data_IF_906739049902
#
_entry.id   IF_906739049902
#
_cell.length_a   1.000
_cell.length_b   1.000
_cell.length_c   1.000
_cell.angle_alpha   90.00
_cell.angle_beta   90.00
_cell.angle_gamma   90.00
#
_symmetry.space_group_name_H-M   'P 1'
#
loop_
_entity.id
_entity.type
_entity.pdbx_description
1 polymer ?
#
# COMPACT_ATOMS: atom_id res chain seq x y z
N UNK A 1 -4.32 28.03 34.50
CA UNK A 1 -5.11 26.97 34.10
C UNK A 1 -4.32 26.50 32.53
N UNK A 2 -3.67 25.80 32.34
CA UNK A 2 -2.82 25.21 31.50
C UNK A 2 -3.67 24.43 30.68
N UNK A 3 -4.19 24.49 29.12
CA UNK A 3 -4.87 23.68 28.80
C UNK A 3 -3.94 22.60 28.43
N UNK A 4 -4.03 21.42 28.56
CA UNK A 4 -3.71 20.32 27.78
C UNK A 4 -3.64 20.82 26.19
N UNK A 5 -2.66 20.69 25.72
CA UNK A 5 -2.29 20.35 24.09
C UNK A 5 -3.14 18.81 23.88
N UNK A 6 -3.83 18.29 22.83
CA UNK A 6 -4.10 17.34 22.53
C UNK A 6 -2.63 16.84 22.16
N UNK A 7 -1.98 15.54 22.72
CA UNK A 7 -1.47 15.09 21.85
C UNK A 7 -1.31 14.35 20.58
N UNK A 8 -0.82 14.72 19.93
CA UNK A 8 -0.86 13.94 18.53
C UNK A 8 -0.43 12.65 18.78
N UNK A 9 -1.54 11.74 17.93
CA UNK A 9 -0.99 10.30 17.84
C UNK A 9 0.27 10.11 17.06
N UNK A 10 0.86 8.54 17.90
CA UNK A 10 1.75 8.09 17.29
C UNK A 10 1.72 7.28 15.80
N UNK A 11 2.40 8.55 14.59
CA UNK A 11 2.63 8.08 13.30
C UNK A 11 3.05 6.96 13.33
N UNK A 12 2.55 5.75 12.76
CA UNK A 12 2.45 4.64 12.05
C UNK A 12 1.69 4.41 10.81
N UNK A 13 2.76 5.18 9.62
CA UNK A 13 2.53 5.26 8.35
C UNK A 13 3.23 5.05 7.33
N UNK A 14 4.23 4.57 7.67
CA UNK A 14 5.58 4.33 6.42
C UNK A 14 5.71 2.79 6.25
N UNK A 15 5.19 2.65 5.32
CA UNK A 15 5.58 1.09 5.08
C UNK A 15 6.27 0.01 5.42
N UNK A 16 6.63 -0.42 6.09
CA UNK A 16 7.48 -1.95 6.66
C UNK A 16 8.04 -2.79 5.16
N UNK A 17 9.02 -3.41 5.42
CA UNK A 17 9.30 -4.12 4.33
C UNK A 17 8.77 -4.98 3.49
N UNK A 18 7.92 -5.89 4.38
CA UNK A 18 6.93 -6.50 3.49
C UNK A 18 5.98 -5.85 2.99
N UNK A 19 5.49 -4.89 3.14
CA UNK A 19 4.40 -3.95 2.49
C UNK A 19 5.16 -3.29 1.21
N UNK A 20 6.34 -2.85 1.38
CA UNK A 20 7.09 -2.30 0.51
C UNK A 20 7.15 -3.22 -0.84
N UNK A 21 7.23 -4.77 -0.44
CA UNK A 21 7.24 -5.88 -1.39
C UNK A 21 5.72 -6.09 -1.97
N UNK A 22 4.58 -5.70 -1.44
CA UNK A 22 3.62 -6.19 -1.80
C UNK A 22 3.12 -4.96 -3.03
N UNK A 23 3.45 -3.88 -2.88
CA UNK A 23 3.48 -2.54 -3.68
C UNK A 23 4.67 -2.92 -5.12
N UNK A 24 5.62 -3.24 -4.79
CA UNK A 24 6.73 -3.10 -5.87
C UNK A 24 6.00 -4.25 -6.74
N UNK A 25 5.44 -5.50 -6.25
CA UNK A 25 4.39 -6.85 -6.38
C UNK A 25 3.75 -6.63 -7.92
N UNK A 26 2.97 -5.61 -7.24
CA UNK A 26 1.12 -4.51 -7.91
C UNK A 26 1.83 -3.93 -8.73
N UNK A 27 3.03 -3.12 -8.91
CA UNK A 27 3.75 -2.65 -9.93
C UNK A 27 3.96 -3.26 -10.99
N UNK A 28 4.93 -4.37 -10.88
CA UNK A 28 5.06 -5.25 -11.80
C UNK A 28 3.48 -5.91 -12.86
N UNK A 29 2.10 -6.53 -11.66
CA UNK A 29 1.29 -6.66 -12.72
C UNK A 29 0.88 -5.21 -13.29
N UNK A 30 0.27 -4.44 -12.44
CA UNK A 30 0.29 -2.99 -13.42
C UNK A 30 0.74 -2.84 -15.32
N UNK A 31 2.17 -3.29 -14.80
CA UNK A 31 2.96 -2.79 -16.09
C UNK A 31 2.94 -3.74 -16.97
N UNK A 32 2.72 -5.16 -16.25
CA UNK A 32 2.60 -6.36 -17.40
C UNK A 32 0.92 -6.19 -18.14
N UNK A 33 -0.43 -6.10 -17.29
CA UNK A 33 -1.36 -5.82 -17.66
C UNK A 33 -0.97 -4.42 -18.88
N UNK A 34 -0.48 -3.44 -19.03
CA UNK A 34 -0.44 -2.26 -19.84
C UNK A 34 0.16 -2.76 -21.18
N UNK A 35 0.86 -3.67 -20.61
CA UNK A 35 1.60 -4.41 -22.36
C UNK A 35 0.27 -5.51 -22.58
N UNK A 36 -0.40 -6.04 -22.20
CA UNK A 36 -0.81 -6.87 -22.92
C UNK A 36 -2.32 -5.98 -23.25
N UNK A 37 -2.63 -4.73 -22.25
CA UNK A 37 -4.40 -4.42 -22.92
C UNK A 37 -3.49 -2.89 -23.24
N UNK A 38 -2.78 -2.38 -24.32
CA UNK A 38 -2.35 -1.03 -24.85
C UNK A 38 -3.70 0.09 -24.79
N UNK A 39 -3.62 1.06 -23.78
CA UNK A 39 -4.53 2.14 -23.69
C UNK A 39 -5.09 1.93 -22.47
N UNK A 40 -4.91 1.54 -21.77
CA UNK A 40 -5.57 1.31 -20.35
C UNK A 40 -4.29 2.09 -19.43
N UNK A 41 -5.71 2.72 -18.66
CA UNK A 41 -4.84 3.78 -17.57
C UNK A 41 -4.43 2.70 -16.32
N UNK A 42 -2.98 3.04 -16.15
CA UNK A 42 -2.59 1.94 -14.93
C UNK A 42 -2.49 3.16 -13.69
N UNK A 43 -2.94 2.46 -12.66
CA UNK A 43 -3.04 3.53 -11.34
C UNK A 43 -3.07 2.50 -10.35
N UNK A 44 -1.70 3.34 -9.47
CA UNK A 44 -1.45 2.63 -7.80
C UNK A 44 -2.18 3.62 -6.89
N UNK A 45 -3.36 3.08 -6.63
CA UNK A 45 -4.29 3.93 -5.08
C UNK A 45 -3.69 3.78 -3.82
N UNK A 46 -3.46 4.55 -2.87
CA UNK A 46 -3.49 4.48 -1.54
C UNK A 46 -3.79 5.82 -1.09
N UNK A 47 -4.53 5.08 0.57
CA UNK A 47 -5.61 5.45 1.68
C UNK A 47 -4.89 6.06 2.74
N UNK A 48 -3.49 6.37 2.22
CA UNK A 48 -2.35 7.36 3.08
C UNK A 48 -1.29 7.90 2.50
N UNK A 49 -1.10 9.37 3.07
CA UNK A 49 -0.28 9.97 2.48
C UNK A 49 1.30 9.41 2.52
N UNK A 50 2.00 8.91 4.03
CA UNK A 50 2.89 8.38 4.20
C UNK A 50 3.35 6.96 3.48
N UNK A 51 2.06 6.07 3.75
CA UNK A 51 2.57 4.94 3.06
C UNK A 51 2.85 4.88 1.16
N UNK A 52 1.88 6.06 0.81
CA UNK A 52 2.29 6.92 -1.10
C UNK A 52 3.63 7.13 -1.30
N UNK A 53 3.91 7.68 0.02
CA UNK A 53 5.39 8.40 -0.14
C UNK A 53 6.95 7.43 -0.34
N UNK A 54 6.86 6.41 -0.37
CA UNK A 54 7.21 5.17 -0.96
C UNK A 54 7.19 4.84 -2.01
N UNK A 55 6.28 5.25 -2.95
CA UNK A 55 5.75 5.64 -4.40
C UNK A 55 5.97 7.30 -5.13
N UNK A 56 5.81 7.92 -4.35
CA UNK A 56 5.70 9.23 -4.53
C UNK A 56 7.71 9.64 -4.25
N UNK A 57 8.20 9.20 -3.74
CA UNK A 57 9.79 9.81 -3.61
C UNK A 57 10.77 9.65 -4.37
N UNK A 58 11.95 9.50 -4.55
CA UNK A 58 12.98 9.50 -5.52
C UNK A 58 13.84 8.02 -5.94
N UNK A 59 13.42 6.97 -5.49
CA UNK A 59 13.59 5.30 -5.27
C UNK A 59 13.64 4.80 -6.68
N UNK A 60 13.95 3.50 -7.00
CA UNK A 60 13.51 2.93 -8.00
C UNK A 60 12.10 3.02 -8.60
N UNK A 61 11.41 2.63 -7.26
CA UNK A 61 9.97 2.36 -7.39
C UNK A 61 9.40 3.71 -8.54
N UNK A 62 9.89 4.65 -7.67
CA UNK A 62 9.23 5.83 -8.47
C UNK A 62 9.33 5.92 -9.59
N UNK A 63 10.56 6.00 -9.99
CA UNK A 63 11.59 6.11 -11.20
C UNK A 63 10.41 4.71 -12.07
N UNK A 64 10.11 4.12 -11.76
CA UNK A 64 9.44 2.88 -12.45
C UNK A 64 7.98 2.94 -13.11
N UNK A 65 7.67 3.77 -11.82
CA UNK A 65 5.88 4.34 -11.70
C UNK A 65 6.04 5.30 -13.09
N UNK A 66 6.70 6.21 -13.19
CA UNK A 66 6.98 7.10 -13.95
C UNK A 66 7.34 6.92 -15.31
N UNK A 67 8.39 5.54 -15.19
CA UNK A 67 8.57 4.95 -17.54
C UNK A 67 7.52 4.33 -17.61
N UNK A 68 6.76 4.10 -16.71
CA UNK A 68 5.89 3.16 -17.24
C UNK A 68 4.16 3.56 -17.32
N UNK A 69 4.43 4.95 -16.99
CA UNK A 69 3.15 6.03 -16.81
C UNK A 69 1.94 5.44 -16.24
N UNK A 70 2.52 4.98 -14.86
CA UNK A 70 1.84 4.50 -13.60
C UNK A 70 1.52 5.53 -12.96
N UNK A 71 -0.04 5.82 -12.69
CA UNK A 71 -0.35 6.90 -12.08
C UNK A 71 -0.28 6.75 -10.12
N UNK A 72 -0.11 7.52 -9.88
CA UNK A 72 0.30 7.47 -7.87
C UNK A 72 -1.15 8.45 -7.42
N UNK A 73 -2.21 8.03 -7.40
CA UNK A 73 -3.27 8.59 -6.58
C UNK A 73 -3.33 8.16 -4.53
N UNK A 74 -3.89 9.30 -3.89
CA UNK A 74 -4.03 9.49 -2.82
C UNK A 74 -5.01 9.69 -2.56
N UNK A 75 -5.78 8.56 -2.12
CA UNK A 75 -7.75 8.66 -1.69
C UNK A 75 -8.07 8.64 -0.57
N UNK A 76 -8.11 9.74 0.65
CA UNK A 76 -8.19 9.72 1.74
C UNK A 76 -9.50 9.03 1.82
N UNK A 77 -9.08 8.09 3.41
CA UNK A 77 -10.92 7.16 3.51
C UNK A 77 -11.27 8.13 4.62
N UNK A 78 -12.70 8.26 5.12
CA UNK A 78 -13.07 8.47 6.58
C UNK A 78 -12.33 7.70 7.44
N UNK A 79 -12.77 8.11 8.74
CA UNK A 79 -12.06 7.07 9.94
C UNK A 79 -13.10 6.41 10.57
N UNK A 80 -14.22 6.63 10.05
CA UNK A 80 -15.42 5.65 10.00
C UNK A 80 -14.86 4.12 9.21
N UNK A 81 -14.56 3.95 7.76
CA UNK A 81 -13.97 2.97 6.88
C UNK A 81 -12.86 2.75 7.33
N UNK A 82 -12.40 4.18 7.96
CA UNK A 82 -10.57 3.30 7.95
C UNK A 82 -10.76 2.03 9.57
N UNK A 83 -11.31 2.32 10.36
CA UNK A 83 -11.74 1.73 11.81
C UNK A 83 -12.73 0.26 11.49
N UNK A 84 -13.44 0.28 10.36
CA UNK A 84 -13.95 -0.96 9.87
C UNK A 84 -13.01 -1.81 9.20
N UNK A 85 -12.17 -1.28 8.27
CA UNK A 85 -10.80 -1.61 7.86
C UNK A 85 -10.05 -2.05 8.90
N UNK A 86 -9.67 -1.67 10.01
CA UNK A 86 -8.99 -2.28 10.98
C UNK A 86 -9.36 -3.22 11.85
N UNK A 87 -10.90 -3.50 12.14
CA UNK A 87 -11.46 -4.17 12.37
C UNK A 87 -11.63 -5.57 12.03
N UNK A 88 -11.71 -5.67 10.59
CA UNK A 88 -11.45 -6.63 9.58
C UNK A 88 -10.12 -7.02 9.36
N UNK A 89 -8.81 -6.59 9.52
CA UNK A 89 -7.39 -6.83 9.25
C UNK A 89 -7.68 -7.81 10.23
N UNK A 90 -7.84 -7.27 11.75
CA UNK A 90 -7.67 -7.80 12.78
C UNK A 90 -8.10 -9.19 13.06
N UNK A 91 -9.34 -9.51 12.33
CA UNK A 91 -9.86 -11.03 11.96
C UNK A 91 -9.14 -11.87 11.13
N UNK A 92 -8.12 -11.33 10.01
CA UNK A 92 -7.48 -11.68 9.01
C UNK A 92 -6.32 -12.85 9.64
N UNK A 93 -6.31 -14.08 10.04
CA UNK A 93 -5.41 -14.73 9.96
C UNK A 93 -4.16 -15.03 9.09
N UNK A 94 -3.15 -14.48 9.30
CA UNK A 94 -2.20 -14.41 8.19
C UNK A 94 -1.76 -16.29 8.08
N UNK A 95 -1.67 -17.25 7.39
CA UNK A 95 -1.76 -18.33 7.23
C UNK A 95 -0.56 -18.48 6.22
N UNK A 96 0.64 -18.85 6.37
CA UNK A 96 1.61 -19.21 5.78
C UNK A 96 1.10 -20.57 4.83
N UNK A 97 1.31 -20.76 3.85
CA UNK A 97 0.82 -22.32 2.90
C UNK A 97 2.29 -23.14 3.15
N UNK A 98 3.31 -22.75 4.17
CA UNK A 98 4.70 -23.61 3.81
C UNK A 98 4.22 -24.79 4.83
N UNK A 99 3.33 -25.04 5.45
CA UNK A 99 3.20 -25.98 6.69
C UNK A 99 2.47 -27.36 6.19
N UNK A 100 2.24 -27.37 4.61
CA UNK A 100 1.26 -28.78 3.90
C UNK A 100 2.31 -29.17 3.20
N UNK A 101 3.73 -29.76 3.12
CA UNK A 101 3.51 -30.99 2.70
C UNK A 101 4.61 -31.95 3.88
N UNK A 102 4.22 -33.07 4.42
CA UNK A 102 4.12 -33.96 4.39
C UNK A 102 3.61 -34.77 4.06
N UNK A 103 3.38 -35.38 3.04
CA UNK A 103 1.94 -36.58 2.73
C UNK A 103 3.13 -37.77 2.53
N UNK A 104 2.38 -39.03 3.03
CA UNK A 104 3.18 -40.07 3.06
C UNK A 104 3.60 -40.55 1.38
#
# INVERSE_FOLDING_TARGET
>A
MSRCSPRSSPGRAKLKSGQQKKVAIDTLKLITLGRTRPGTELILAFTDQDAAAYALGRGWLAETLTIWNVKVEVIPIDESLRDEIRVAQARQEMRNLDDEESFP
#
